data_IF_672997250026
#
_entry.id   IF_672997250026
#
_cell.length_a   1.000
_cell.length_b   1.000
_cell.length_c   1.000
_cell.angle_alpha   90.00
_cell.angle_beta   90.00
_cell.angle_gamma   90.00
#
_symmetry.space_group_name_H-M   'P 1'
#
loop_
_entity.id
_entity.type
_entity.pdbx_description
1 polymer ?
#
# COMPACT_ATOMS: atom_id res chain seq x y z
N UNK A 1 5.41 -41.39 1.80
CA UNK A 1 6.13 -40.44 2.08
C UNK A 1 6.96 -39.73 1.41
N UNK A 2 7.44 -40.01 -0.33
CA UNK A 2 7.93 -39.00 -1.29
C UNK A 2 6.85 -38.01 -1.44
N UNK A 3 5.50 -38.19 -1.42
CA UNK A 3 4.22 -37.63 -2.01
C UNK A 3 3.99 -36.14 -0.43
N UNK A 4 4.15 -36.75 0.52
CA UNK A 4 3.49 -36.15 1.66
C UNK A 4 4.58 -35.03 2.15
N UNK A 5 6.27 -35.60 1.53
CA UNK A 5 7.09 -34.27 1.34
C UNK A 5 6.89 -33.40 0.11
N UNK A 6 6.59 -33.92 -1.33
CA UNK A 6 6.89 -32.88 -1.73
C UNK A 6 5.14 -32.27 -1.64
N UNK A 7 3.96 -32.23 -1.17
CA UNK A 7 2.87 -31.15 -0.70
C UNK A 7 3.67 -30.53 0.27
N UNK A 8 3.78 -30.73 1.53
CA UNK A 8 4.94 -29.72 2.69
C UNK A 8 6.20 -29.05 2.18
N UNK A 9 6.66 -29.66 0.98
CA UNK A 9 7.45 -28.51 0.21
C UNK A 9 6.47 -27.19 -0.69
N UNK A 10 5.61 -28.06 -0.84
CA UNK A 10 4.60 -27.04 -1.83
C UNK A 10 4.07 -26.29 -1.00
N UNK A 11 3.51 -26.76 0.28
CA UNK A 11 2.94 -25.78 1.20
C UNK A 11 3.71 -24.98 1.79
N UNK A 12 5.21 -25.65 1.90
CA UNK A 12 6.16 -24.52 2.43
C UNK A 12 6.60 -23.84 1.94
N UNK A 13 7.04 -23.63 0.46
CA UNK A 13 7.02 -22.38 -0.24
C UNK A 13 5.85 -21.51 -0.74
N UNK A 14 4.51 -21.90 -0.29
CA UNK A 14 3.09 -21.00 -0.82
C UNK A 14 3.33 -20.36 0.91
N UNK A 15 4.28 -20.54 2.17
CA UNK A 15 4.09 -19.71 3.04
C UNK A 15 5.21 -19.00 4.38
N UNK A 16 5.89 -18.94 3.04
CA UNK A 16 7.16 -18.09 3.75
C UNK A 16 6.92 -17.41 5.14
N UNK A 17 6.45 -16.15 4.77
CA UNK A 17 6.09 -14.87 5.41
C UNK A 17 5.17 -15.12 6.54
N UNK A 18 4.18 -16.40 6.47
CA UNK A 18 3.54 -16.38 7.51
C UNK A 18 4.75 -17.31 8.50
N UNK A 19 5.77 -17.91 8.34
CA UNK A 19 6.50 -18.79 9.05
C UNK A 19 7.22 -18.12 9.39
N UNK A 20 8.15 -16.84 8.35
CA UNK A 20 8.74 -15.74 9.11
C UNK A 20 7.93 -14.59 10.17
N UNK A 21 6.42 -14.49 10.22
CA UNK A 21 5.75 -13.71 11.02
C UNK A 21 5.51 -14.53 12.36
N UNK A 22 5.74 -16.02 12.26
CA UNK A 22 5.52 -16.95 13.28
C UNK A 22 6.44 -17.06 14.25
N UNK A 23 7.97 -17.24 13.41
CA UNK A 23 9.48 -17.00 13.72
C UNK A 23 9.95 -16.06 14.25
N UNK A 24 9.26 -14.58 14.42
CA UNK A 24 9.47 -13.44 14.81
C UNK A 24 9.84 -13.31 16.37
N UNK A 25 8.42 -14.15 16.27
CA UNK A 25 8.41 -14.14 17.72
C UNK A 25 9.21 -14.80 19.03
N UNK A 26 10.31 -16.01 18.14
CA UNK A 26 11.07 -16.95 18.81
C UNK A 26 12.53 -16.11 18.51
N UNK A 27 13.26 -15.01 19.33
CA UNK A 27 14.50 -14.72 19.31
C UNK A 27 15.13 -16.46 19.74
N UNK A 28 15.83 -16.84 18.97
CA UNK A 28 17.00 -17.55 18.46
C UNK A 28 18.41 -17.03 18.43
N UNK A 29 18.94 -16.53 19.12
CA UNK A 29 20.76 -16.45 19.08
C UNK A 29 21.47 -17.89 18.48
N UNK A 30 22.13 -17.41 17.41
CA UNK A 30 23.27 -18.54 17.19
C UNK A 30 22.38 -19.52 15.55
N UNK A 31 22.48 -18.62 14.88
CA UNK A 31 22.71 -19.14 13.37
C UNK A 31 23.55 -18.53 12.41
N UNK A 32 24.93 -19.28 11.76
CA UNK A 32 25.77 -18.85 10.65
C UNK A 32 24.93 -17.73 9.79
N UNK A 33 25.99 -17.09 9.30
CA UNK A 33 25.32 -16.21 8.22
C UNK A 33 25.60 -17.11 6.78
N UNK A 34 24.57 -17.42 6.18
CA UNK A 34 24.52 -18.20 4.88
C UNK A 34 23.19 -19.03 4.41
N UNK A 35 22.38 -19.39 5.85
CA UNK A 35 21.18 -20.37 5.60
C UNK A 35 19.68 -20.19 5.68
N UNK A 36 19.28 -18.80 4.82
CA UNK A 36 18.15 -18.53 4.88
C UNK A 36 17.10 -19.20 3.61
N UNK A 37 17.89 -20.43 3.65
CA UNK A 37 16.85 -21.32 3.17
C UNK A 37 14.88 -21.68 3.80
N UNK A 38 13.80 -20.87 3.27
CA UNK A 38 12.43 -21.56 3.32
C UNK A 38 11.67 -23.01 4.04
N UNK A 39 13.05 -23.97 3.33
CA UNK A 39 12.91 -25.74 3.71
C UNK A 39 13.12 -25.25 5.56
N UNK A 40 14.10 -24.77 5.98
CA UNK A 40 14.97 -24.91 7.07
C UNK A 40 13.73 -23.93 7.99
N UNK A 41 12.84 -23.08 7.46
CA UNK A 41 12.42 -22.54 8.56
C UNK A 41 10.88 -23.23 8.71
N UNK A 42 10.52 -23.70 7.41
CA UNK A 42 9.56 -25.11 7.77
C UNK A 42 9.74 -26.18 8.58
N UNK A 43 10.97 -26.93 8.37
CA UNK A 43 11.44 -27.73 8.99
C UNK A 43 11.43 -27.57 10.52
N UNK A 44 11.31 -26.47 10.72
CA UNK A 44 11.75 -25.83 12.36
C UNK A 44 10.23 -25.44 12.99
N UNK A 45 9.10 -24.79 11.61
CA UNK A 45 8.13 -24.92 12.31
C UNK A 45 6.98 -26.59 12.56
N UNK A 46 7.63 -27.18 11.54
CA UNK A 46 7.25 -28.88 11.61
C UNK A 46 7.84 -29.40 12.58
N UNK A 47 8.68 -29.49 12.97
CA UNK A 47 9.39 -29.42 14.09
C UNK A 47 9.16 -28.81 15.18
N UNK A 48 8.57 -27.56 15.37
CA UNK A 48 7.59 -26.93 16.32
C UNK A 48 6.95 -27.60 17.31
N UNK A 49 6.79 -26.79 18.55
CA UNK A 49 5.31 -27.45 18.92
C UNK A 49 4.53 -27.69 18.63
N UNK A 50 3.52 -28.46 19.07
CA UNK A 50 1.63 -28.09 18.29
C UNK A 50 1.85 -27.34 18.29
N UNK A 51 1.46 -26.65 19.46
CA UNK A 51 1.00 -25.35 19.57
C UNK A 51 1.55 -23.92 18.64
N UNK A 52 3.07 -24.30 17.82
CA UNK A 52 3.75 -23.32 17.17
C UNK A 52 2.86 -23.58 15.75
N UNK A 53 2.73 -25.22 15.36
CA UNK A 53 1.62 -25.62 14.26
C UNK A 53 0.66 -25.24 14.03
N UNK A 54 -0.11 -24.89 15.26
CA UNK A 54 -1.70 -24.46 15.04
C UNK A 54 -1.47 -23.10 14.93
N UNK A 55 -1.09 -22.43 15.71
CA UNK A 55 -0.91 -21.13 15.26
C UNK A 55 -0.36 -20.41 14.26
N UNK A 56 0.58 -20.93 13.16
CA UNK A 56 0.92 -21.10 12.17
C UNK A 56 -0.29 -21.41 10.76
N UNK A 57 -1.03 -22.65 11.07
CA UNK A 57 -1.89 -23.07 10.36
C UNK A 57 -3.11 -22.18 10.17
N UNK A 58 -3.50 -21.25 11.87
CA UNK A 58 -4.71 -20.67 11.97
C UNK A 58 -4.34 -19.27 10.68
N UNK A 59 -2.77 -18.83 11.47
CA UNK A 59 -2.42 -17.77 10.69
C UNK A 59 -2.72 -17.66 8.45
N UNK A 60 -2.36 -18.31 8.62
CA UNK A 60 -2.44 -18.73 7.07
C UNK A 60 -3.79 -19.06 6.57
N UNK A 61 -4.99 -20.08 7.98
CA UNK A 61 -5.71 -19.87 6.79
C UNK A 61 -7.13 -18.61 7.25
N UNK A 62 -6.51 -17.47 8.02
CA UNK A 62 -6.93 -15.97 8.29
C UNK A 62 -6.59 -15.35 7.34
N UNK A 63 -5.35 -15.46 6.64
CA UNK A 63 -5.02 -14.88 5.66
C UNK A 63 -5.33 -15.49 4.39
N UNK A 64 -6.28 -16.55 4.20
CA UNK A 64 -6.76 -17.00 2.49
C UNK A 64 -8.00 -17.17 3.17
N UNK A 65 -8.91 -16.61 4.33
CA UNK A 65 -10.55 -16.37 4.29
C UNK A 65 -10.51 -14.85 4.28
N UNK A 66 -9.27 -13.88 4.15
CA UNK A 66 -9.41 -12.29 3.88
C UNK A 66 -10.41 -12.52 2.30
N UNK A 67 -10.99 -11.17 2.03
CA UNK A 67 -11.61 -10.97 0.94
C UNK A 67 -10.65 -10.83 -0.61
N UNK A 68 -10.82 -11.17 -1.44
CA UNK A 68 -9.56 -10.68 -2.98
C UNK A 68 -9.53 -9.00 -2.93
N UNK A 69 -10.35 -8.54 -2.25
CA UNK A 69 -10.19 -6.85 -2.71
C UNK A 69 -10.76 -6.29 -1.09
N UNK A 70 -10.57 -4.88 -1.14
CA UNK A 70 -11.48 -4.46 0.32
C UNK A 70 -11.97 -2.73 -0.16
N UNK A 71 -12.58 -2.01 0.09
CA UNK A 71 -12.92 -1.14 -0.17
C UNK A 71 -11.84 0.31 0.95
N UNK A 72 -11.34 1.37 0.43
CA UNK A 72 -10.83 2.33 0.98
C UNK A 72 -11.30 3.95 0.57
N UNK A 73 -11.44 4.62 1.46
CA UNK A 73 -11.73 5.94 0.85
C UNK A 73 -9.71 6.74 1.23
N UNK A 74 -10.12 7.60 -0.11
CA UNK A 74 -8.73 8.22 -0.25
C UNK A 74 -8.99 9.45 0.58
N UNK A 75 -7.59 9.77 0.79
CA UNK A 75 -7.43 11.11 1.60
C UNK A 75 -6.46 11.50 1.01
N UNK A 76 -6.37 13.04 1.30
CA UNK A 76 -5.44 13.92 0.77
C UNK A 76 -5.12 14.00 -1.24
N UNK A 77 -4.64 14.83 -1.08
CA UNK A 77 -4.58 15.04 -3.03
C UNK A 77 -2.91 14.67 -3.33
N UNK A 78 -2.33 13.80 -3.04
CA UNK A 78 -0.93 13.14 -3.77
C UNK A 78 -1.25 12.96 -4.76
N UNK A 79 -2.18 12.03 -5.37
CA UNK A 79 -2.72 11.38 -6.50
C UNK A 79 -3.44 12.53 -7.45
N UNK A 80 -3.77 13.29 -7.67
CA UNK A 80 -3.88 14.33 -8.54
C UNK A 80 -3.12 14.23 -9.10
N UNK A 81 -3.80 14.66 -10.73
CA UNK A 81 -4.52 14.74 -11.37
C UNK A 81 -5.34 13.05 -11.54
N UNK A 82 -4.82 12.00 -11.37
CA UNK A 82 -5.87 10.63 -11.48
C UNK A 82 -6.37 10.16 -10.44
N UNK A 83 -6.67 10.44 -9.40
CA UNK A 83 -7.36 10.35 -8.00
C UNK A 83 -7.30 11.61 -7.34
N UNK A 84 -8.52 11.64 -7.09
CA UNK A 84 -8.98 12.93 -5.60
C UNK A 84 -9.05 14.31 -6.70
N UNK A 85 -8.84 14.33 -7.82
CA UNK A 85 -8.44 15.99 -8.46
C UNK A 85 -9.46 16.61 -8.13
N UNK A 86 -10.81 16.20 -7.40
CA UNK A 86 -12.03 17.24 -7.33
C UNK A 86 -12.01 17.41 -5.61
N UNK A 87 -11.04 16.93 -4.79
CA UNK A 87 -11.31 16.92 -3.72
C UNK A 87 -10.63 18.40 -3.50
N UNK A 88 -11.22 19.57 -2.88
CA UNK A 88 -11.37 20.79 -2.71
C UNK A 88 -10.21 20.90 -0.93
N UNK A 89 -9.79 19.93 -0.65
CA UNK A 89 -9.17 20.12 0.78
C UNK A 89 -8.35 18.80 0.44
N UNK A 90 -7.32 18.73 1.32
CA UNK A 90 -6.56 17.57 1.52
C UNK A 90 -7.02 16.76 2.37
N UNK A 91 -7.58 17.50 3.88
CA UNK A 91 -7.64 16.57 4.37
C UNK A 91 -9.40 16.17 4.53
N UNK A 92 -9.52 16.52 3.75
CA UNK A 92 -11.45 15.32 3.17
C UNK A 92 -11.24 14.26 2.29
N UNK A 93 -11.84 12.74 3.05
CA UNK A 93 -12.19 11.89 2.43
C UNK A 93 -12.51 12.24 0.54
N UNK A 94 -11.56 12.04 0.13
CA UNK A 94 -11.97 11.75 -1.63
C UNK A 94 -13.05 10.38 -1.59
N UNK A 95 -12.55 9.92 -3.49
CA UNK A 95 -12.58 8.79 -3.82
C UNK A 95 -12.45 7.49 -2.82
N UNK A 96 -13.77 6.63 -2.92
CA UNK A 96 -13.73 5.21 -2.73
C UNK A 96 -12.61 4.43 -3.85
N UNK A 97 -12.10 3.84 -3.17
CA UNK A 97 -11.20 2.97 -4.24
C UNK A 97 -11.35 1.47 -3.58
N UNK A 98 -11.53 0.79 -5.04
CA UNK A 98 -11.36 -0.76 -4.82
C UNK A 98 -10.06 -1.47 -4.64
N UNK A 99 -9.56 -2.31 -3.89
CA UNK A 99 -8.00 -2.33 -3.67
C UNK A 99 -7.40 -3.71 -3.81
N UNK A 100 -7.38 -4.54 -4.58
CA UNK A 100 -7.16 -5.82 -5.16
C UNK A 100 -6.05 -5.88 -4.19
N UNK A 101 -6.18 -6.88 -2.94
CA UNK A 101 -5.13 -7.35 -2.66
C UNK A 101 -4.01 -8.08 -3.27
N UNK A 102 -3.22 -8.01 -3.07
CA UNK A 102 -1.82 -8.24 -3.96
C UNK A 102 -1.04 -9.36 -3.15
N UNK A 103 -1.52 -10.54 -3.17
CA UNK A 103 -0.82 -12.34 -2.41
C UNK A 103 0.77 -12.26 -2.69
N UNK A 104 1.30 -12.01 -1.95
CA UNK A 104 2.69 -11.82 -1.95
C UNK A 104 3.30 -13.31 -2.53
N UNK A 105 2.39 -14.02 -2.89
CA UNK A 105 2.24 -15.79 -3.22
C UNK A 105 2.06 -15.81 -4.71
N UNK A 106 2.64 -15.26 -5.61
CA UNK A 106 3.03 -15.13 -7.09
C UNK A 106 4.27 -15.46 -7.60
N UNK A 107 4.60 -17.15 -6.91
CA UNK A 107 5.81 -17.61 -7.54
C UNK A 107 4.56 -18.83 -8.87
N UNK A 108 5.25 -18.62 -9.79
CA UNK A 108 4.83 -19.43 -11.08
C UNK A 108 5.60 -20.58 -10.99
N UNK A 109 5.33 -21.77 -11.05
CA UNK A 109 5.70 -22.87 -11.70
C UNK A 109 5.47 -23.27 -13.25
N UNK A 110 6.22 -22.63 -13.87
CA UNK A 110 6.58 -23.35 -15.38
C UNK A 110 6.76 -24.76 -15.50
N UNK A 111 6.16 -25.92 -16.07
CA UNK A 111 6.29 -27.01 -15.64
C UNK A 111 6.69 -27.26 -17.34
N UNK A 112 6.93 -26.45 -18.21
CA UNK A 112 7.19 -27.07 -19.49
C UNK A 112 8.16 -27.82 -19.79
N UNK A 113 9.23 -27.79 -18.57
CA UNK A 113 10.17 -28.78 -19.20
C UNK A 113 11.15 -29.66 -18.04
N UNK A 114 10.01 -30.19 -16.93
CA UNK A 114 10.10 -30.48 -16.09
C UNK A 114 11.50 -29.83 -14.88
N UNK A 115 11.85 -28.72 -15.27
CA UNK A 115 12.77 -27.84 -14.29
C UNK A 115 11.72 -26.53 -13.63
N UNK A 116 12.08 -26.97 -12.14
CA UNK A 116 11.03 -25.75 -11.41
C UNK A 116 11.82 -24.38 -11.42
N UNK A 117 11.73 -23.49 -13.19
CA UNK A 117 12.14 -22.13 -12.89
C UNK A 117 11.27 -21.13 -11.76
N UNK A 118 11.43 -20.97 -10.70
CA UNK A 118 11.35 -19.97 -9.82
C UNK A 118 11.20 -18.56 -10.50
N UNK A 119 10.08 -18.23 -11.29
CA UNK A 119 10.41 -17.08 -11.10
C UNK A 119 9.78 -15.80 -10.24
N UNK A 120 10.30 -15.58 -9.45
CA UNK A 120 9.66 -14.37 -8.48
C UNK A 120 8.70 -13.04 -9.33
N UNK A 121 7.46 -12.93 -10.28
CA UNK A 121 6.89 -12.23 -10.60
C UNK A 121 6.52 -10.92 -9.00
N UNK A 122 6.70 -9.97 -10.09
CA UNK A 122 6.48 -8.54 -9.23
C UNK A 122 5.40 -8.20 -8.93
N UNK A 123 5.53 -7.97 -7.77
CA UNK A 123 3.87 -7.73 -7.03
C UNK A 123 3.30 -6.91 -8.32
N UNK A 124 3.85 -5.63 -8.48
CA UNK A 124 3.31 -4.64 -9.24
C UNK A 124 4.43 -4.41 -10.38
N UNK A 125 4.16 -3.71 -11.38
CA UNK A 125 4.54 -3.27 -12.37
C UNK A 125 4.77 -2.06 -12.86
N UNK A 126 5.46 -1.20 -13.31
CA UNK A 126 5.50 0.21 -13.78
C UNK A 126 4.30 0.66 -14.31
N UNK A 127 3.71 1.47 -13.61
CA UNK A 127 2.93 2.25 -13.62
C UNK A 127 1.13 1.66 -12.95
N UNK A 128 1.40 0.90 -12.36
CA UNK A 128 0.20 0.45 -11.15
C UNK A 128 0.59 1.38 -9.90
N UNK A 129 -0.92 1.91 -9.68
CA UNK A 129 -1.53 2.40 -8.75
C UNK A 129 -1.59 1.23 -7.15
N UNK A 130 -0.80 1.64 -6.54
CA UNK A 130 -0.32 0.98 -5.33
C UNK A 130 -0.62 1.47 -4.28
N UNK A 131 -1.21 0.82 -3.34
CA UNK A 131 -1.44 1.03 -1.87
C UNK A 131 -0.06 0.22 -0.87
N UNK A 132 0.58 1.42 -0.24
CA UNK A 132 1.80 1.25 0.30
C UNK A 132 2.04 1.17 1.74
N UNK A 133 2.48 0.66 3.29
CA UNK A 133 2.81 1.04 3.88
C UNK A 133 3.53 1.95 3.84
N UNK A 134 3.85 3.24 4.97
CA UNK A 134 4.89 4.10 4.61
C UNK A 134 5.73 2.84 5.62
N UNK A 135 7.08 2.81 5.60
CA UNK A 135 8.20 2.40 6.17
C UNK A 135 8.50 3.09 7.22
N UNK A 136 8.52 4.35 7.68
CA UNK A 136 8.76 4.74 8.92
C UNK A 136 7.64 4.56 9.81
N UNK A 137 6.08 4.44 9.46
CA UNK A 137 4.83 3.94 10.17
C UNK A 137 4.17 3.31 9.71
N UNK A 138 4.41 1.72 10.26
CA UNK A 138 3.81 0.80 9.44
C UNK A 138 2.14 1.00 9.38
N UNK A 139 1.54 1.85 10.58
CA UNK A 139 0.18 2.17 10.81
C UNK A 139 -0.31 2.76 9.22
N UNK A 140 0.38 3.93 8.73
CA UNK A 140 0.08 4.74 7.57
C UNK A 140 0.10 4.26 6.62
N UNK A 141 -0.94 4.51 5.87
CA UNK A 141 -0.54 4.05 4.04
C UNK A 141 -0.68 4.92 2.93
N UNK A 142 0.17 4.99 2.20
CA UNK A 142 -0.15 6.07 0.80
C UNK A 142 -0.81 5.27 -0.23
N UNK A 143 -1.68 6.21 -1.18
CA UNK A 143 -1.62 5.33 -2.41
C UNK A 143 -0.17 5.90 -3.68
N UNK A 144 0.06 5.42 -4.35
CA UNK A 144 1.36 5.89 -4.89
C UNK A 144 1.43 5.02 -6.06
N UNK A 145 1.81 5.27 -7.63
CA UNK A 145 2.27 4.79 -8.80
C UNK A 145 3.52 4.57 -8.51
N UNK A 146 3.80 2.75 -8.84
CA UNK A 146 5.13 2.36 -9.15
C UNK A 146 5.82 2.88 -10.73
N UNK A 147 7.02 4.04 -10.62
CA UNK A 147 7.66 4.08 -11.51
C UNK A 147 8.83 2.92 -11.93
N UNK A 148 9.85 2.76 -10.76
CA UNK A 148 10.57 1.68 -11.21
C UNK A 148 10.57 0.56 -10.44
N UNK A 149 11.27 -0.58 -10.98
CA UNK A 149 11.40 -1.62 -9.74
C UNK A 149 12.47 -2.23 -10.10
N UNK A 150 12.63 -3.97 -9.35
CA UNK A 150 14.22 -3.87 -9.26
C UNK A 150 14.76 -3.99 -10.38
N UNK A 151 16.38 -3.83 -10.44
CA UNK A 151 16.55 -3.59 -11.99
C UNK A 151 17.22 -2.56 -12.59
N UNK A 152 16.17 -1.33 -12.30
CA UNK A 152 16.15 0.00 -12.81
C UNK A 152 16.86 0.62 -12.41
N UNK A 153 17.91 1.47 -12.75
CA UNK A 153 18.91 2.71 -12.59
C UNK A 153 17.94 4.08 -12.65
N UNK A 154 17.84 4.55 -11.44
CA UNK A 154 16.88 6.45 -10.93
C UNK A 154 18.59 6.95 -11.29
N UNK A 155 18.06 7.98 -12.16
CA UNK A 155 19.18 9.20 -12.15
C UNK A 155 18.49 10.46 -11.07
N UNK A 156 19.27 10.57 -9.76
CA UNK A 156 19.00 11.86 -8.82
C UNK A 156 18.85 13.08 -9.43
N UNK A 157 17.88 13.53 -9.79
CA UNK A 157 17.32 15.15 -9.94
C UNK A 157 18.50 15.92 -9.14
N UNK A 158 19.36 16.74 -9.96
CA UNK A 158 20.77 17.58 -9.91
C UNK A 158 21.71 17.21 -9.97
N UNK A 159 22.09 15.91 -10.39
CA UNK A 159 23.17 15.11 -11.04
C UNK A 159 23.12 15.06 -11.94
N UNK A 160 23.65 16.19 -13.20
CA UNK A 160 23.79 16.57 -14.40
C UNK A 160 25.09 15.89 -14.78
N UNK A 161 26.16 15.09 -14.03
CA UNK A 161 27.17 14.35 -14.13
C UNK A 161 26.80 12.89 -14.40
N UNK A 162 25.64 12.88 -13.81
CA UNK A 162 25.16 11.47 -14.17
C UNK A 162 25.35 10.02 -13.69
N UNK A 163 26.73 10.80 -12.13
CA UNK A 163 27.60 9.70 -11.73
C UNK A 163 26.68 8.97 -10.56
N UNK A 164 25.70 9.70 -9.94
CA UNK A 164 24.91 9.40 -8.92
C UNK A 164 23.67 8.09 -9.16
N UNK A 165 23.86 7.01 -9.91
CA UNK A 165 22.99 6.35 -10.75
C UNK A 165 22.34 5.52 -9.09
N UNK A 166 20.98 5.74 -8.60
CA UNK A 166 20.50 4.31 -7.26
C UNK A 166 19.81 3.18 -8.40
N UNK A 167 20.52 1.85 -7.69
CA UNK A 167 20.05 1.17 -8.73
C UNK A 167 19.29 0.04 -7.78
N UNK A 168 17.86 -0.17 -7.86
CA UNK A 168 16.83 -1.37 -7.20
C UNK A 168 16.87 -2.18 -7.15
N UNK A 169 17.30 -2.55 -5.94
CA UNK A 169 18.10 -3.92 -5.65
C UNK A 169 16.31 -5.27 -5.79
N UNK A 170 16.88 -6.18 -5.58
CA UNK A 170 15.83 -7.14 -5.31
C UNK A 170 14.59 -6.92 -4.73
N UNK A 171 13.26 -7.46 -4.68
CA UNK A 171 11.96 -6.35 -4.24
C UNK A 171 11.89 -5.33 -4.17
N UNK A 172 12.75 -4.65 -4.43
CA UNK A 172 12.67 -2.94 -4.38
C UNK A 172 11.40 -2.29 -5.18
N UNK A 173 10.80 -1.27 -4.94
CA UNK A 173 9.62 -0.52 -5.78
C UNK A 173 10.12 0.69 -5.79
N UNK A 174 10.40 1.89 -6.64
CA UNK A 174 10.23 3.09 -6.29
C UNK A 174 9.06 3.74 -6.70
N UNK A 175 7.79 4.45 -6.08
CA UNK A 175 6.88 5.05 -6.00
C UNK A 175 6.97 6.10 -5.92
N UNK A 176 5.99 7.38 -6.64
CA UNK A 176 5.75 8.32 -6.52
C UNK A 176 4.24 8.70 -6.50
N UNK A 177 4.49 9.83 -6.18
CA UNK A 177 2.53 10.71 -6.16
C UNK A 177 2.31 11.36 -7.52
N UNK A 178 1.22 11.16 -8.18
CA UNK A 178 0.97 11.70 -9.57
C UNK A 178 0.95 13.18 -9.54
N UNK A 179 0.66 13.72 -8.03
CA UNK A 179 0.73 14.98 -7.96
C UNK A 179 1.64 16.21 -7.92
N UNK A 180 2.41 17.07 -8.99
CA UNK A 180 3.92 17.79 -9.31
C UNK A 180 3.55 18.56 -8.77
N UNK A 181 2.32 19.25 -8.30
CA UNK A 181 2.61 20.55 -7.57
C UNK A 181 3.24 20.68 -7.02
N UNK A 182 3.98 21.76 -6.19
CA UNK A 182 5.35 21.87 -5.03
C UNK A 182 3.98 22.13 -3.78
N UNK A 183 4.69 21.65 -2.66
CA UNK A 183 4.14 21.60 -1.57
C UNK A 183 3.97 23.05 -0.73
N UNK A 184 4.64 23.98 -1.29
CA UNK A 184 4.22 25.27 -0.77
C UNK A 184 2.86 25.77 -1.85
N UNK A 185 2.34 25.64 -2.63
CA UNK A 185 1.04 25.93 -3.50
C UNK A 185 0.03 25.56 -2.06
N UNK A 186 0.26 24.70 -1.77
CA UNK A 186 -0.83 23.41 -0.94
C UNK A 186 -0.59 24.19 0.16
N UNK A 187 0.15 24.34 0.98
CA UNK A 187 0.71 25.05 2.12
C UNK A 187 0.02 26.50 2.22
N UNK A 188 0.45 27.07 0.88
CA UNK A 188 -0.02 28.54 0.70
C UNK A 188 -1.90 28.61 1.08
N UNK A 189 -2.35 28.17 -0.01
CA UNK A 189 -4.04 27.44 -0.14
C UNK A 189 -4.56 26.99 1.52
N UNK A 190 -3.82 26.74 2.28
CA UNK A 190 -4.15 26.26 3.81
C UNK A 190 -4.11 27.49 4.54
N UNK A 191 -2.67 28.16 4.28
CA UNK A 191 -2.98 29.76 5.05
C UNK A 191 -4.15 30.90 4.90
N UNK A 192 -4.21 30.54 2.88
CA UNK A 192 -5.71 31.27 2.86
C UNK A 192 -6.85 31.23 3.50
N UNK A 193 -7.15 29.86 3.16
CA UNK A 193 -8.31 29.37 3.73
C UNK A 193 -8.64 29.33 5.46
N UNK A 194 -7.50 29.15 6.24
CA UNK A 194 -7.46 29.48 7.62
C UNK A 194 -8.09 31.02 7.98
N UNK A 195 -7.48 31.52 7.06
CA UNK A 195 -7.35 33.14 7.22
C UNK A 195 -8.66 33.14 7.27
N UNK A 196 -9.43 32.77 5.88
CA UNK A 196 -10.88 33.30 5.61
C UNK A 196 -11.70 33.03 6.02
N UNK A 197 -11.68 31.61 6.87
CA UNK A 197 -12.81 31.22 8.00
C UNK A 197 -12.51 31.82 9.71
N UNK A 198 -11.16 32.08 9.79
CA UNK A 198 -11.29 33.55 10.98
C UNK A 198 -11.67 34.48 10.64
N UNK A 199 -11.87 35.21 9.42
CA UNK A 199 -12.42 35.56 9.02
C UNK A 199 -13.96 36.29 9.32
N UNK A 200 -14.85 35.06 8.64
CA UNK A 200 -16.39 34.42 8.93
C UNK A 200 -16.58 33.92 9.94
N UNK A 201 -15.60 33.82 10.75
CA UNK A 201 -15.88 33.35 12.27
C UNK A 201 -16.17 34.79 13.02
N UNK A 202 -15.46 35.65 12.59
CA UNK A 202 -15.86 36.44 13.69
C UNK A 202 -17.21 37.52 13.11
N UNK A 203 -17.54 37.25 11.68
CA UNK A 203 -19.20 37.94 11.48
C UNK A 203 -20.10 36.98 11.86
N UNK A 204 -19.53 35.43 12.16
CA UNK A 204 -20.97 34.92 12.88
C UNK A 204 -20.73 34.48 14.09
N UNK A 205 -19.63 35.15 14.93
CA UNK A 205 -20.15 34.79 16.29
C UNK A 205 -20.56 36.01 17.29
N UNK A 206 -21.71 37.20 16.47
CA UNK A 206 -22.33 38.01 16.34
C UNK A 206 -23.84 37.41 16.25
N UNK A 207 -24.23 36.95 15.70
CA UNK A 207 -25.76 35.81 15.50
C UNK A 207 -25.70 34.58 16.34
N UNK A 208 -24.92 33.88 16.63
CA UNK A 208 -25.43 32.24 17.34
C UNK A 208 -24.38 31.99 18.30
N UNK A 209 -25.38 32.34 19.31
CA UNK A 209 -24.93 32.09 21.08
C UNK A 209 -25.93 31.20 21.19
N UNK A 210 -26.18 29.89 20.82
CA UNK A 210 -27.01 29.02 21.93
C UNK A 210 -26.66 27.23 20.90
N UNK A 211 -26.01 26.83 21.12
CA UNK A 211 -26.18 25.25 21.17
C UNK A 211 -25.19 24.47 21.85
N UNK A 212 -25.23 23.29 22.44
CA UNK A 212 -24.30 22.44 23.34
C UNK A 212 -23.60 21.64 22.51
N UNK A 213 -22.40 21.75 22.13
CA UNK A 213 -21.57 20.47 21.63
C UNK A 213 -21.39 19.31 22.22
N UNK A 214 -21.60 18.17 21.79
CA UNK A 214 -21.36 17.02 22.23
C UNK A 214 -20.08 16.49 22.18
N UNK A 215 -19.04 16.17 22.77
CA UNK A 215 -17.53 15.73 22.72
C UNK A 215 -17.72 14.22 22.86
N UNK A 216 -17.41 13.29 21.74
CA UNK A 216 -16.80 12.48 21.59
C UNK A 216 -16.56 12.21 20.30
N UNK A 217 -15.74 13.12 19.80
CA UNK A 217 -15.45 12.64 18.46
C UNK A 217 -13.65 12.96 18.04
N UNK A 218 -12.84 12.19 17.37
CA UNK A 218 -11.55 12.18 17.04
C UNK A 218 -11.56 13.80 16.22
N UNK A 219 -10.99 14.84 16.63
CA UNK A 219 -11.00 16.00 16.28
C UNK A 219 -10.56 15.99 14.62
N UNK A 220 -11.18 16.30 13.69
CA UNK A 220 -11.08 16.59 12.47
C UNK A 220 -9.65 16.91 11.67
N UNK A 221 -9.03 16.77 10.73
CA UNK A 221 -7.43 17.28 10.38
C UNK A 221 -7.55 18.98 10.32
N UNK A 222 -9.01 19.14 9.77
CA UNK A 222 -9.46 20.66 9.73
C UNK A 222 -9.55 22.17 10.69
N UNK A 223 -9.59 20.67 11.79
CA UNK A 223 -9.71 21.88 13.27
C UNK A 223 -8.41 21.37 13.66
N UNK A 224 -7.34 21.12 13.81
CA UNK A 224 -6.20 21.39 13.93
C UNK A 224 -5.61 22.55 13.83
N UNK A 225 -4.87 22.82 14.80
CA UNK A 225 -4.07 23.99 14.29
C UNK A 225 -2.82 23.85 12.99
N UNK A 226 -2.84 25.52 12.68
CA UNK A 226 -2.50 25.28 11.33
C UNK A 226 -0.59 24.59 11.18
N UNK A 227 0.02 24.34 11.95
CA UNK A 227 1.48 24.05 12.34
C UNK A 227 1.39 22.89 12.22
N UNK A 228 0.30 22.01 12.82
CA UNK A 228 -0.24 20.43 12.94
C UNK A 228 -0.67 20.17 11.61
N UNK A 229 -2.00 21.06 11.04
CA UNK A 229 -2.16 20.68 9.30
C UNK A 229 -0.61 20.87 8.81
N UNK A 230 -0.13 21.72 8.58
CA UNK A 230 1.31 21.85 7.47
C UNK A 230 2.18 20.63 7.90
N UNK A 231 2.06 20.00 9.27
CA UNK A 231 2.65 19.05 9.34
C UNK A 231 2.10 17.71 8.80
N UNK A 232 0.75 17.39 9.13
CA UNK A 232 -0.13 16.10 8.52
C UNK A 232 0.17 16.66 6.64
N UNK A 233 -0.05 17.34 6.02
CA UNK A 233 0.06 17.59 4.60
C UNK A 233 1.49 17.29 4.25
N UNK A 234 2.71 17.50 5.05
CA UNK A 234 3.77 16.94 4.51
C UNK A 234 4.31 15.46 4.29
N UNK A 235 3.35 14.89 5.66
CA UNK A 235 3.27 13.36 5.91
C UNK A 235 3.08 12.89 4.29
N UNK A 236 1.74 13.48 4.20
CA UNK A 236 0.00 12.74 3.10
C UNK A 236 1.29 13.00 1.73
N UNK A 237 2.22 13.67 1.39
CA UNK A 237 2.86 14.00 0.43
C UNK A 237 4.19 13.11 0.10
N UNK A 238 4.56 12.68 1.03
CA UNK A 238 5.56 11.34 1.13
C UNK A 238 5.30 10.73 -0.19
N UNK A 239 6.47 10.39 -0.45
CA UNK A 239 7.20 9.55 -1.42
C UNK A 239 8.75 8.71 -2.04
N UNK A 240 8.75 7.85 -2.34
CA UNK A 240 10.00 7.31 -2.57
C UNK A 240 11.37 8.50 -2.63
N UNK A 241 11.06 9.63 -3.04
CA UNK A 241 12.33 10.48 -2.96
C UNK A 241 12.06 11.18 -1.35
N UNK A 242 11.07 11.18 -0.60
CA UNK A 242 11.45 11.22 0.96
C UNK A 242 11.57 10.29 1.71
N UNK A 243 11.59 8.73 1.52
CA UNK A 243 11.84 7.55 2.10
C UNK A 243 12.49 6.35 1.61
N UNK A 244 13.14 6.80 0.13
CA UNK A 244 13.89 6.00 -1.01
C UNK A 244 12.65 4.90 -0.94
N UNK A 245 13.49 3.57 -2.06
CA UNK A 245 12.54 2.58 -2.26
C UNK A 245 12.21 1.87 -0.79
N UNK A 246 10.80 1.27 -1.08
CA UNK A 246 10.04 0.50 -0.89
C UNK A 246 10.40 -0.68 -0.81
N UNK A 247 10.32 -1.85 -0.46
CA UNK A 247 10.25 -3.39 -0.20
C UNK A 247 8.76 -4.05 -0.98
N UNK A 248 8.64 -4.86 -1.63
CA UNK A 248 7.43 -5.71 -1.74
C UNK A 248 6.59 -5.86 -0.31
N UNK A 249 7.69 -5.73 0.72
CA UNK A 249 6.06 -5.94 1.73
C UNK A 249 5.85 -5.08 2.39
N UNK A 250 5.87 -3.65 1.87
CA UNK A 250 5.33 -2.31 2.44
C UNK A 250 4.28 -2.32 1.46
N UNK A 251 4.44 -3.27 0.07
CA UNK A 251 3.24 -3.13 -1.02
C UNK A 251 1.90 -4.02 -0.08
N UNK A 252 0.63 -3.65 0.11
CA UNK A 252 -0.76 -4.74 0.38
C UNK A 252 -1.71 -4.53 -0.60
N UNK A 253 -1.70 -3.83 -1.69
CA UNK A 253 -2.21 -3.96 -2.86
C UNK A 253 -2.31 -3.09 -4.08
N UNK A 254 -3.53 -3.17 -5.10
CA UNK A 254 -3.12 -2.63 -6.35
C UNK A 254 -4.85 -2.09 -6.15
N UNK A 255 -4.69 -0.60 -6.70
CA UNK A 255 -6.16 0.27 -6.55
C UNK A 255 -6.45 -0.50 -8.26
N UNK A 256 -7.72 -1.15 -8.19
CA UNK A 256 -8.33 -1.26 -9.96
C UNK A 256 -9.50 -0.43 -9.96
N UNK A 257 -10.06 0.18 -9.31
CA UNK A 257 -11.48 0.76 -9.36
C UNK A 257 -11.62 1.93 -8.37
N UNK A 258 -11.68 3.01 -9.14
CA UNK A 258 -12.43 4.51 -7.91
C UNK A 258 -13.70 4.66 -8.61
N UNK A 259 -14.76 5.19 -7.49
CA UNK A 259 -15.55 5.48 -7.27
C UNK A 259 -15.48 7.17 -7.11
N UNK A 260 -16.36 8.08 -7.13
CA UNK A 260 -16.17 9.47 -7.00
C UNK A 260 -17.39 9.60 -6.77
N UNK A 261 -18.51 9.19 -7.45
CA UNK A 261 -19.73 9.21 -6.58
C UNK A 261 -20.78 8.35 -7.51
N UNK A 262 -22.02 7.86 -7.50
CA UNK A 262 -23.07 7.04 -7.89
C UNK A 262 -22.42 6.99 -9.63
N UNK A 263 -22.33 7.93 -9.97
CA UNK A 263 -22.79 8.08 -11.54
C UNK A 263 -20.83 8.52 -12.39
N UNK A 264 -19.92 8.87 -11.59
CA UNK A 264 -18.43 9.00 -11.91
C UNK A 264 -17.74 8.00 -11.18
N UNK A 265 -17.63 6.91 -11.70
CA UNK A 265 -16.84 5.69 -11.23
C UNK A 265 -15.89 4.97 -12.35
N UNK A 266 -15.17 4.45 -12.13
CA UNK A 266 -13.85 3.91 -13.27
C UNK A 266 -12.71 2.59 -13.07
N UNK A 267 -12.91 2.20 -13.86
CA UNK A 267 -11.15 1.43 -13.79
C UNK A 267 -10.14 2.05 -13.64
N UNK A 268 -9.72 2.47 -12.85
CA UNK A 268 -7.94 2.43 -12.73
C UNK A 268 -7.15 2.12 -13.54
N UNK A 269 -6.41 2.87 -14.30
CA UNK A 269 -5.64 2.57 -15.61
C UNK A 269 -3.98 2.36 -14.70
N UNK A 270 -3.69 1.10 -14.82
CA UNK A 270 -2.58 0.31 -14.15
C UNK A 270 -1.79 -0.45 -16.05
N UNK A 271 -0.93 -1.34 -15.44
CA UNK A 271 -0.12 -1.26 -16.50
C UNK A 271 -0.60 -2.51 -17.20
N UNK A 272 -0.90 -2.87 -18.56
CA UNK A 272 -1.38 -3.93 -18.91
C UNK A 272 -1.67 -5.67 -18.68
N UNK A 273 -0.58 -5.72 -18.27
CA UNK A 273 -0.09 -7.15 -17.52
C UNK A 273 -1.31 -7.13 -16.13
N UNK A 274 -1.21 -5.99 -15.11
CA UNK A 274 -2.29 -5.51 -13.91
C UNK A 274 -3.28 -5.58 -14.53
N UNK A 275 -3.68 -4.99 -15.49
CA UNK A 275 -5.11 -4.92 -15.71
C UNK A 275 -5.59 -6.19 -16.21
N UNK A 276 -5.36 -7.09 -17.63
CA UNK A 276 -5.22 -8.25 -17.71
C UNK A 276 -5.49 -9.34 -16.52
N UNK A 277 -4.69 -9.58 -15.61
CA UNK A 277 -4.98 -10.18 -14.59
C UNK A 277 -6.44 -9.67 -13.67
N UNK A 278 -6.58 -8.00 -13.62
CA UNK A 278 -7.09 -7.78 -12.37
C UNK A 278 -8.84 -7.91 -13.01
N UNK A 279 -8.85 -7.98 -14.58
CA UNK A 279 -10.72 -7.99 -15.20
C UNK A 279 -11.17 -8.98 -14.63
N UNK A 280 -11.10 -10.20 -13.89
CA UNK A 280 -12.00 -11.04 -13.85
C UNK A 280 -12.47 -11.01 -12.13
N UNK A 281 -11.34 -10.46 -11.01
CA UNK A 281 -11.79 -10.30 -10.14
C UNK A 281 -12.50 -8.76 -10.05
N UNK A 282 -12.58 -7.99 -10.92
CA UNK A 282 -13.25 -6.69 -11.30
C UNK A 282 -14.26 -6.61 -11.39
N UNK A 283 -14.97 -7.85 -12.96
CA UNK A 283 -16.21 -7.86 -12.63
C UNK A 283 -17.04 -8.82 -11.56
N UNK A 284 -16.59 -9.77 -10.98
CA UNK A 284 -17.42 -9.94 -9.77
C UNK A 284 -17.11 -9.41 -8.58
N UNK A 285 -16.16 -8.20 -8.23
CA UNK A 285 -16.25 -6.65 -7.39
C UNK A 285 -17.21 -6.19 -7.35
N UNK A 286 -17.64 -5.60 -8.60
CA UNK A 286 -18.64 -4.55 -9.33
C UNK A 286 -20.04 -5.35 -9.53
N UNK A 287 -20.08 -6.61 -9.68
CA UNK A 287 -21.56 -7.02 -9.26
C UNK A 287 -21.54 -7.53 -7.80
N UNK A 288 -20.77 -7.27 -6.87
CA UNK A 288 -20.95 -7.20 -5.48
C UNK A 288 -21.45 -6.35 -5.06
N UNK A 289 -20.76 -5.13 -5.55
CA UNK A 289 -21.49 -3.66 -5.24
C UNK A 289 -22.38 -3.01 -6.23
N UNK A 290 -23.16 -3.78 -6.82
CA UNK A 290 -24.24 -3.65 -7.02
C UNK A 290 -24.26 -2.77 -8.61
N UNK A 291 -22.44 -2.08 -9.25
CA UNK A 291 -22.75 -1.45 -10.11
C UNK A 291 -22.52 -1.80 -11.54
N UNK A 292 -23.34 -3.22 -12.02
CA UNK A 292 -23.19 -4.18 -13.09
C UNK A 292 -24.69 -4.35 -13.18
#
# INVERSE_FOLDING_TARGET
MASLFRRALYWGFRFRDAIEVSLGGVQSSTAPPGASSLLGALVQVWRGTPAQRKAFVETVLDEMSKPASYVATLTGNSMAPTLNAHVASPFRPGERLVIRRLSRWTGSTDNVRGEVTYYRRPLAYRGDIVVVKDPEDISRRFVRRVVALEGDELVQEGDLSGTALLRLERNQYWVLRDNDHPIEEDIQWLRDHVRKTEGDTLEQNLEEAAAPRNTSATVPAEQLPLPQQIKLLRILRRDSRDFGPVTGDHIIGRVIYAIRNEVDHGRVRNSGPSMMRDDVILAVELQQLGMC
#
